data_IF_463058891606
#
_entry.id   IF_463058891606
#
_cell.length_a   1.000
_cell.length_b   1.000
_cell.length_c   1.000
_cell.angle_alpha   90.00
_cell.angle_beta   90.00
_cell.angle_gamma   90.00
#
_symmetry.space_group_name_H-M   'P 1'
#
loop_
_entity.id
_entity.type
_entity.pdbx_description
1 polymer ?
#
# COMPACT_ATOMS: atom_id res chain seq x y z
N UNK A 1 19.50 -2.65 20.75
CA UNK A 1 18.67 -2.91 20.11
C UNK A 1 17.59 -4.16 20.80
N UNK A 2 16.20 -3.66 21.10
CA UNK A 2 14.89 -4.87 21.35
C UNK A 2 14.86 -5.84 20.90
N UNK A 3 14.80 -7.09 20.98
CA UNK A 3 14.37 -8.10 19.80
C UNK A 3 13.30 -8.34 19.66
N UNK A 4 12.68 -7.94 18.73
CA UNK A 4 11.35 -7.83 18.48
C UNK A 4 11.21 -8.47 17.15
N UNK A 5 9.88 -9.51 16.56
CA UNK A 5 9.23 -10.03 15.91
C UNK A 5 8.25 -9.56 15.38
N UNK A 6 7.84 -9.56 14.11
CA UNK A 6 6.65 -8.85 13.72
C UNK A 6 5.29 -9.99 13.97
N UNK A 7 4.88 -9.57 14.82
CA UNK A 7 3.96 -10.35 15.57
C UNK A 7 2.37 -10.35 14.61
N UNK A 8 1.79 -9.50 14.26
CA UNK A 8 0.70 -9.74 12.74
C UNK A 8 0.86 -8.55 11.80
N UNK A 9 0.53 -8.80 10.94
CA UNK A 9 -0.07 -7.58 9.95
C UNK A 9 -1.54 -7.43 9.78
N UNK A 10 -2.38 -6.37 9.74
CA UNK A 10 -3.31 -5.99 9.43
C UNK A 10 -3.78 -4.96 8.28
N UNK A 11 -4.37 -5.36 7.02
CA UNK A 11 -4.86 -4.62 6.22
C UNK A 11 -6.24 -3.67 6.55
N UNK A 12 -6.57 -2.20 5.81
CA UNK A 12 -7.45 -1.75 6.11
C UNK A 12 -7.92 -0.95 5.00
N UNK A 13 -9.11 -0.76 4.65
CA UNK A 13 -9.39 0.27 3.44
C UNK A 13 -9.81 2.01 4.27
N UNK A 14 -9.11 2.59 3.41
CA UNK A 14 -9.76 3.99 4.04
C UNK A 14 -11.14 4.17 3.61
N UNK A 15 -12.22 4.81 4.36
CA UNK A 15 -13.89 4.98 4.03
C UNK A 15 -13.65 5.78 2.16
N UNK A 16 -14.37 5.37 1.96
CA UNK A 16 -14.88 6.45 0.25
C UNK A 16 -14.93 7.91 0.95
N UNK A 17 -14.19 8.90 0.21
CA UNK A 17 -14.06 10.07 0.30
C UNK A 17 -13.31 10.76 1.51
N UNK A 18 -12.54 9.71 2.32
CA UNK A 18 -11.97 9.96 2.94
C UNK A 18 -10.40 10.06 2.22
N UNK A 19 -9.37 11.44 2.63
CA UNK A 19 -8.27 11.51 2.41
C UNK A 19 -7.18 10.30 2.41
N UNK A 20 -6.72 9.97 1.19
CA UNK A 20 -5.56 8.71 1.69
C UNK A 20 -4.45 9.06 0.61
N UNK A 21 -3.90 7.79 0.30
CA UNK A 21 -2.90 7.75 -0.96
C UNK A 21 -3.42 7.55 -2.36
N UNK A 22 -4.32 7.61 -2.10
CA UNK A 22 -4.99 7.42 -3.76
C UNK A 22 -5.16 8.98 -3.83
N UNK A 23 -4.02 9.32 -4.77
CA UNK A 23 -4.47 10.68 -4.95
C UNK A 23 -5.73 11.33 -5.91
N UNK A 24 -6.47 10.59 -6.78
CA UNK A 24 -7.48 10.31 -7.91
C UNK A 24 -8.93 9.84 -7.01
N UNK A 25 -8.87 9.49 -5.84
CA UNK A 25 -9.93 9.28 -4.97
C UNK A 25 -10.37 11.03 -4.17
N UNK A 26 -11.31 11.73 -5.30
CA UNK A 26 -11.25 13.04 -5.02
C UNK A 26 -12.75 13.46 -5.06
N UNK A 27 -13.12 14.36 -4.59
CA UNK A 27 -14.71 15.15 -4.65
C UNK A 27 -14.51 15.67 -6.03
N UNK A 28 -15.95 15.43 -6.39
CA UNK A 28 -16.46 16.02 -8.12
C UNK A 28 -16.57 17.85 -8.09
N UNK A 29 -15.22 17.95 -9.35
CA UNK A 29 -14.81 19.10 -9.32
C UNK A 29 -13.43 19.56 -9.15
N UNK A 30 -12.94 18.68 -8.44
CA UNK A 30 -11.43 18.64 -7.65
C UNK A 30 -10.28 18.58 -9.52
N UNK A 31 -9.87 19.40 -10.00
CA UNK A 31 -8.82 19.63 -10.90
C UNK A 31 -8.16 18.67 -11.42
N UNK A 32 -7.66 17.69 -10.40
CA UNK A 32 -6.98 16.12 -10.90
C UNK A 32 -7.93 15.41 -11.41
N UNK A 33 -9.37 15.49 -11.31
CA UNK A 33 -9.85 14.71 -11.77
C UNK A 33 -10.86 15.25 -12.88
N UNK A 34 -11.19 16.55 -13.13
CA UNK A 34 -12.45 17.18 -13.87
C UNK A 34 -12.16 17.94 -14.50
N UNK A 35 -10.68 18.09 -14.66
CA UNK A 35 -9.93 19.11 -16.17
C UNK A 35 -9.42 18.10 -16.61
N UNK A 36 -9.21 18.68 -18.51
CA UNK A 36 -8.73 18.24 -19.51
C UNK A 36 -7.30 18.31 -19.02
N UNK A 37 -7.01 17.23 -19.06
CA UNK A 37 -5.84 15.79 -18.50
C UNK A 37 -6.13 15.15 -19.91
N UNK A 38 -4.85 15.09 -20.50
CA UNK A 38 -4.51 14.13 -21.46
C UNK A 38 -3.77 12.94 -21.06
N UNK A 39 -4.94 11.56 -21.70
CA UNK A 39 -4.50 10.51 -20.89
C UNK A 39 -4.67 9.51 -21.98
N UNK A 40 -4.37 8.17 -21.46
CA UNK A 40 -4.47 6.81 -22.18
C UNK A 40 -6.04 6.77 -22.95
N UNK A 41 -6.81 6.91 -21.69
CA UNK A 41 -8.43 7.56 -22.51
C UNK A 41 -9.29 8.59 -23.36
N UNK A 42 -8.19 9.50 -23.55
CA UNK A 42 -9.13 10.73 -24.04
C UNK A 42 -9.11 10.26 -25.44
N UNK A 43 -8.67 9.18 -25.84
CA UNK A 43 -9.07 8.93 -27.56
C UNK A 43 -10.29 9.01 -27.85
N UNK A 44 -10.76 8.22 -26.60
CA UNK A 44 -12.41 7.61 -26.49
C UNK A 44 -13.01 9.27 -25.88
N UNK A 45 -14.44 9.57 -26.58
CA UNK A 45 -15.13 11.03 -26.53
C UNK A 45 -15.60 11.10 -24.91
N UNK A 46 -16.32 9.98 -24.59
CA UNK A 46 -17.16 9.31 -23.53
C UNK A 46 -16.42 8.99 -22.00
N UNK A 47 -14.90 9.09 -22.38
CA UNK A 47 -13.79 9.13 -21.25
C UNK A 47 -12.75 10.34 -21.42
N UNK A 48 -13.03 11.19 -22.09
CA UNK A 48 -12.27 12.49 -22.16
C UNK A 48 -12.52 13.51 -21.26
N UNK A 49 -13.29 13.52 -20.45
CA UNK A 49 -13.91 15.02 -19.98
C UNK A 49 -13.35 14.59 -18.24
N UNK A 50 -13.32 13.68 -17.64
CA UNK A 50 -13.69 13.23 -16.45
C UNK A 50 -12.73 12.17 -16.54
N UNK A 51 -11.68 11.75 -15.40
CA UNK A 51 -10.26 10.77 -15.68
C UNK A 51 -11.35 9.86 -14.58
N UNK A 52 -12.15 10.00 -13.45
CA UNK A 52 -13.19 8.98 -12.74
C UNK A 52 -14.04 8.17 -13.80
N UNK A 53 -14.55 8.83 -15.34
CA UNK A 53 -15.58 8.11 -16.01
C UNK A 53 -14.94 6.63 -15.91
N UNK A 54 -13.35 6.58 -16.12
CA UNK A 54 -12.77 5.79 -17.05
C UNK A 54 -12.45 4.94 -15.17
N UNK A 55 -12.62 5.09 -14.43
CA UNK A 55 -12.39 4.57 -13.31
C UNK A 55 -10.88 4.86 -12.42
N UNK A 56 -9.96 6.03 -12.54
CA UNK A 56 -9.04 5.80 -12.57
C UNK A 56 -8.82 6.33 -11.00
N UNK A 57 -9.82 6.42 -9.77
CA UNK A 57 -9.54 5.83 -9.02
C UNK A 57 -10.52 5.09 -7.82
N UNK A 58 -11.01 3.88 -8.47
CA UNK A 58 -11.64 2.95 -7.61
C UNK A 58 -11.02 2.39 -6.96
N UNK A 59 -9.79 2.14 -6.76
CA UNK A 59 -9.22 0.81 -6.02
C UNK A 59 -9.03 1.63 -4.46
N UNK A 60 -8.66 3.21 -4.48
CA UNK A 60 -8.55 4.04 -3.54
C UNK A 60 -7.29 3.53 -2.28
N UNK A 61 -7.32 3.33 -1.00
CA UNK A 61 -6.35 3.61 -0.68
C UNK A 61 -6.31 2.33 0.35
N UNK A 62 -5.15 1.45 0.39
CA UNK A 62 -4.80 0.81 1.47
C UNK A 62 -4.05 0.95 2.31
N UNK A 63 -3.91 0.95 3.81
CA UNK A 63 -3.19 0.93 4.97
C UNK A 63 -2.99 -0.46 5.64
N UNK A 64 -1.99 -0.43 5.80
CA UNK A 64 -1.18 -1.78 6.29
C UNK A 64 -0.56 -1.30 7.82
N UNK A 65 -1.05 -2.36 8.87
CA UNK A 65 0.04 -2.36 10.32
C UNK A 65 0.75 -3.36 10.19
N UNK A 66 1.91 -3.11 10.62
CA UNK A 66 2.70 -4.16 11.39
C UNK A 66 2.63 -4.24 13.22
N UNK A 67 2.10 -4.87 13.53
CA UNK A 67 2.45 -4.94 14.71
C UNK A 67 3.89 -5.81 15.35
N UNK A 68 4.48 -5.31 16.06
CA UNK A 68 5.63 -6.03 16.73
C UNK A 68 5.20 -6.99 18.17
N UNK A 69 6.15 -7.57 18.37
CA UNK A 69 5.90 -8.09 19.57
C UNK A 69 6.20 -7.28 20.84
N UNK A 70 6.65 -6.20 21.28
CA UNK A 70 6.90 -5.52 22.02
C UNK A 70 5.85 -4.30 21.94
N UNK A 71 4.92 -4.66 21.02
CA UNK A 71 3.67 -3.39 21.22
C UNK A 71 3.94 -2.09 20.09
N UNK A 72 5.17 -1.92 19.57
CA UNK A 72 5.18 -1.21 18.49
C UNK A 72 4.63 -1.38 17.07
N UNK A 73 3.41 -0.45 16.42
CA UNK A 73 3.09 -0.39 15.36
C UNK A 73 3.38 0.45 14.25
N UNK A 74 3.74 -0.33 13.34
CA UNK A 74 4.37 0.27 12.02
C UNK A 74 3.09 0.97 11.30
N UNK A 75 3.20 1.82 10.11
CA UNK A 75 2.12 1.98 9.41
C UNK A 75 2.80 2.16 8.08
N UNK A 76 2.04 1.37 6.97
CA UNK A 76 2.07 2.07 5.40
C UNK A 76 1.21 2.15 5.09
N UNK A 77 1.56 2.86 3.55
CA UNK A 77 -0.24 3.95 2.90
C UNK A 77 0.00 3.24 1.48
N UNK A 78 -0.50 2.92 0.78
CA UNK A 78 -0.08 2.54 -1.05
C UNK A 78 -2.01 2.97 -1.33
N UNK A 79 -1.71 3.02 -2.62
CA UNK A 79 -2.81 2.69 -3.45
C UNK A 79 -3.35 1.11 -3.81
N UNK A 80 -4.56 0.70 -3.39
CA UNK A 80 -4.86 -0.52 -4.32
C UNK A 80 -5.92 -1.28 -2.88
N UNK A 81 -6.33 -0.15 -2.13
CA UNK A 81 -7.59 -0.65 -1.54
C UNK A 81 -7.84 -2.51 -0.91
N UNK A 82 -9.20 -2.89 -1.20
CA UNK A 82 -9.58 -3.96 -0.26
C UNK A 82 -8.93 -5.03 -1.73
N UNK A 83 -8.57 -5.22 -2.73
CA UNK A 83 -7.93 -5.78 -3.36
C UNK A 83 -6.57 -6.13 -3.17
N UNK A 84 -5.73 -5.39 -2.61
CA UNK A 84 -4.72 -5.21 -1.63
C UNK A 84 -4.60 -5.75 -0.88
N UNK A 85 -5.43 -5.38 0.13
CA UNK A 85 -5.90 -5.77 1.63
C UNK A 85 -5.93 -7.01 1.27
N UNK A 86 -6.69 -7.85 0.49
CA UNK A 86 -7.02 -9.70 0.14
C UNK A 86 -5.43 -9.93 0.09
N UNK A 87 -4.42 -9.28 -0.98
CA UNK A 87 -3.22 -9.46 -1.22
C UNK A 87 -2.39 -9.47 0.47
N UNK A 88 -2.24 -8.96 1.06
CA UNK A 88 -1.47 -8.40 2.08
C UNK A 88 -2.39 -9.91 2.82
N UNK A 89 -3.49 -9.94 3.61
CA UNK A 89 -3.53 -10.50 4.40
C UNK A 89 -3.86 -11.78 4.03
N UNK A 90 -4.03 -12.48 2.75
CA UNK A 90 -4.04 -13.88 2.52
C UNK A 90 -2.92 -14.78 1.85
N UNK A 91 -2.20 -13.29 1.03
CA UNK A 91 -0.74 -14.32 0.60
C UNK A 91 0.34 -13.63 1.75
N UNK A 92 0.90 -12.23 1.81
CA UNK A 92 1.84 -11.29 1.69
C UNK A 92 2.61 -12.22 3.71
N UNK A 93 1.37 -11.90 4.44
CA UNK A 93 1.33 -12.01 5.55
C UNK A 93 2.01 -13.21 6.07
N UNK A 94 1.84 -14.33 5.56
CA UNK A 94 2.98 -15.48 6.44
C UNK A 94 4.76 -15.72 5.82
N UNK A 95 5.30 -14.44 4.80
CA UNK A 95 6.45 -14.11 4.65
C UNK A 95 6.81 -13.11 5.52
N UNK A 96 6.10 -12.63 6.75
CA UNK A 96 6.69 -11.35 7.55
C UNK A 96 6.07 -11.73 8.39
N UNK A 97 4.99 -12.37 8.82
CA UNK A 97 4.52 -12.65 10.70
C UNK A 97 5.60 -13.99 10.88
N UNK A 98 6.22 -13.36 12.10
CA UNK A 98 7.21 -14.17 13.02
C UNK A 98 8.90 -13.85 12.74
N UNK A 99 8.30 -12.78 11.87
CA UNK A 99 9.91 -12.47 10.78
C UNK A 99 10.81 -11.40 11.77
N UNK A 100 12.25 -11.43 12.15
CA UNK A 100 12.44 -9.52 12.90
C UNK A 100 12.29 -8.59 11.60
N UNK A 101 12.00 -7.65 12.00
CA UNK A 101 11.66 -7.06 11.22
C UNK A 101 13.26 -5.98 10.50
N UNK A 102 14.29 -6.25 11.23
CA UNK A 102 15.16 -5.71 10.31
C UNK A 102 15.63 -6.82 8.95
N UNK A 103 15.01 -7.50 8.90
CA UNK A 103 15.14 -8.76 7.60
C UNK A 103 14.56 -8.30 6.44
N UNK A 104 14.45 -6.76 6.27
CA UNK A 104 13.64 -6.07 5.20
C UNK A 104 13.60 -6.98 3.53
N UNK A 105 15.62 -7.00 2.99
CA UNK A 105 15.45 -7.41 2.34
C UNK A 105 14.96 -9.18 1.71
N UNK A 106 15.08 -10.18 2.89
CA UNK A 106 14.82 -11.31 2.88
C UNK A 106 13.43 -11.69 2.33
N UNK A 107 12.19 -10.44 3.30
CA UNK A 107 10.58 -10.27 3.38
C UNK A 107 10.43 -9.78 1.98
N UNK A 108 11.22 -9.30 1.51
CA UNK A 108 11.29 -8.51 0.36
C UNK A 108 11.07 -9.24 -0.81
N UNK A 109 12.40 -9.82 -0.97
CA UNK A 109 12.71 -11.04 -2.26
C UNK A 109 11.73 -11.76 -1.97
N UNK A 110 11.01 -12.48 -0.68
CA UNK A 110 10.20 -13.60 -0.73
C UNK A 110 8.81 -12.99 -0.97
N UNK A 111 7.93 -11.82 -0.96
CA UNK A 111 6.75 -11.12 -1.35
C UNK A 111 6.72 -11.12 -3.15
N UNK A 112 8.28 -10.71 -3.05
CA UNK A 112 8.16 -10.46 -4.85
C UNK A 112 7.90 -11.73 -5.31
N UNK A 113 9.15 -12.94 -5.17
CA UNK A 113 9.03 -13.66 -5.89
C UNK A 113 8.09 -14.75 -5.56
N UNK A 114 7.46 -14.65 -3.98
CA UNK A 114 5.82 -15.46 -4.46
C UNK A 114 4.85 -15.16 -5.48
N UNK A 115 5.08 -13.67 -6.03
CA UNK A 115 3.93 -12.92 -6.27
C UNK A 115 3.72 -12.44 -8.07
N UNK A 116 5.35 -13.39 -8.25
CA UNK A 116 5.60 -13.43 -9.69
C UNK A 116 4.83 -13.84 -10.55
N UNK A 117 4.38 -14.77 -10.58
CA UNK A 117 2.46 -15.63 -10.86
C UNK A 117 1.89 -14.54 -11.42
N UNK A 118 1.20 -13.49 -10.78
CA UNK A 118 0.22 -12.58 -10.95
C UNK A 118 0.70 -11.21 -10.45
N UNK A 119 2.32 -10.81 -10.38
CA UNK A 119 2.88 -9.52 -9.83
C UNK A 119 3.77 -8.98 -10.98
N UNK A 120 4.56 -8.98 -10.48
CA UNK A 120 6.34 -8.21 -11.07
C UNK A 120 5.71 -6.57 -11.80
N UNK A 121 4.41 -6.54 -11.68
CA UNK A 121 3.83 -4.94 -11.75
C UNK A 121 2.32 -4.74 -11.25
N UNK A 122 2.38 -3.71 -10.63
CA UNK A 122 0.73 -2.86 -10.95
C UNK A 122 0.54 -3.58 -9.23
N UNK A 123 -0.85 -3.85 -9.15
CA UNK A 123 -1.79 -3.73 -7.51
C UNK A 123 -1.06 -4.88 -6.73
N UNK A 124 -0.25 -5.76 -7.27
CA UNK A 124 0.64 -6.49 -6.29
C UNK A 124 1.99 -6.21 -5.55
N UNK A 125 2.31 -5.30 -6.68
CA UNK A 125 3.82 -4.43 -6.04
C UNK A 125 3.37 -3.40 -4.78
N UNK A 126 1.93 -2.58 -5.34
CA UNK A 126 1.34 -1.43 -4.19
C UNK A 126 1.27 -1.92 -3.25
N UNK A 127 0.88 -3.58 -3.33
CA UNK A 127 0.57 -4.20 -1.99
C UNK A 127 1.92 -4.58 -1.11
N UNK A 128 2.85 -4.90 -1.84
CA UNK A 128 4.20 -5.11 -1.20
C UNK A 128 4.90 -3.71 -0.51
N UNK A 129 4.36 -2.50 -1.64
CA UNK A 129 5.09 -2.07 -0.85
C UNK A 129 4.21 -0.96 0.16
N UNK A 130 3.64 -1.12 0.38
CA UNK A 130 2.48 -0.80 1.66
C UNK A 130 3.08 -1.89 2.98
N UNK A 131 3.27 -2.86 2.46
CA UNK A 131 4.25 -3.62 3.84
C UNK A 131 5.50 -3.18 4.27
N UNK A 132 6.52 -3.19 3.09
CA UNK A 132 7.34 -2.45 2.98
C UNK A 132 7.83 -1.07 3.82
N UNK A 133 6.78 0.17 3.53
CA UNK A 133 6.76 0.82 4.43
C UNK A 133 6.14 0.69 5.65
N UNK A 134 5.55 0.00 6.03
CA UNK A 134 4.96 -0.38 7.37
C UNK A 134 6.27 -0.80 8.01
N UNK A 135 7.13 -1.81 7.32
CA UNK A 135 7.97 -2.49 7.80
C UNK A 135 9.27 -1.41 8.25
N UNK A 136 9.70 -0.40 6.99
CA UNK A 136 10.34 0.33 7.62
C UNK A 136 9.58 1.68 8.45
N UNK A 137 8.48 1.69 9.22
CA UNK A 137 8.36 2.41 10.27
C UNK A 137 8.28 1.96 11.37
N UNK A 138 8.14 0.91 11.63
CA UNK A 138 8.28 0.01 12.88
C UNK A 138 10.19 -0.28 12.96
N UNK A 139 10.90 0.01 11.95
CA UNK A 139 12.51 0.42 12.13
C UNK A 139 12.92 1.68 12.61
N UNK A 140 12.01 2.46 12.27
CA UNK A 140 11.87 3.90 12.62
C UNK A 140 11.71 4.02 14.34
N UNK A 141 10.90 3.58 14.55
CA UNK A 141 9.82 3.77 15.48
C UNK A 141 11.05 2.85 16.87
N UNK A 142 11.17 1.79 16.32
CA UNK A 142 12.21 1.02 16.99
C UNK A 142 13.40 0.84 17.59
N UNK A 143 14.27 1.99 16.72
CA UNK A 143 15.46 2.93 17.39
C UNK A 143 15.21 4.38 17.61
N UNK A 144 13.94 4.55 17.84
CA UNK A 144 13.78 6.20 17.85
C UNK A 144 14.27 7.29 16.91
N UNK A 145 14.22 6.75 15.59
CA UNK A 145 14.85 7.64 15.02
C UNK A 145 13.97 7.96 13.31
N UNK A 146 14.27 8.84 12.68
CA UNK A 146 13.77 9.20 11.29
C UNK A 146 13.99 8.01 10.50
N UNK A 147 13.57 7.90 9.57
CA UNK A 147 13.86 6.64 8.23
C UNK A 147 15.06 7.30 7.59
N UNK A 148 15.03 8.69 7.69
CA UNK A 148 16.87 8.77 6.67
C UNK A 148 17.89 8.65 7.61
N UNK A 149 17.93 8.46 8.97
CA UNK A 149 19.16 8.55 9.68
C UNK A 149 19.83 7.77 9.53
#
# INVERSE_FOLDING_TARGET
>A
MKKAVIRELRAYIIEPGEPGADYHNQPEGHWIIDTPISNPMSVYEQYRASRTSWGIGVLGTVVVEAELSDGTIGIGVSVGGEPACYIVEKHLSRFVEGQDPRNVELMWDQMWRATLPYGRKGLAIQAISAVDLAIWDCLGKLRGEPIYA
#
